data_IF_090891746831
#
_entry.id   IF_090891746831
#
_cell.length_a   1.000
_cell.length_b   1.000
_cell.length_c   1.000
_cell.angle_alpha   90.00
_cell.angle_beta   90.00
_cell.angle_gamma   90.00
#
_symmetry.space_group_name_H-M   'P 1'
#
loop_
_entity.id
_entity.type
_entity.pdbx_description
1 polymer ?
#
# COMPACT_ATOMS: atom_id res chain seq x y z
N UNK A 1 27.21 -8.62 -23.40
CA UNK A 1 25.64 -8.79 -23.48
C UNK A 1 25.11 -7.99 -22.10
N UNK A 2 24.62 -6.67 -23.07
CA UNK A 2 24.06 -5.65 -22.30
C UNK A 2 22.80 -5.52 -22.50
N UNK A 3 22.16 -6.42 -21.34
CA UNK A 3 20.34 -6.75 -21.20
C UNK A 3 20.00 -5.42 -20.71
N UNK A 4 19.16 -4.69 -22.37
CA UNK A 4 18.26 -3.98 -22.28
C UNK A 4 17.15 -4.16 -21.42
N UNK A 5 16.71 -3.27 -20.34
CA UNK A 5 15.73 -3.81 -19.63
C UNK A 5 15.34 -2.56 -19.82
N UNK A 6 14.40 -3.05 -20.80
CA UNK A 6 12.95 -1.79 -21.09
C UNK A 6 12.19 -1.50 -20.11
N UNK A 7 12.92 -0.81 -19.03
CA UNK A 7 11.66 -0.25 -17.70
C UNK A 7 10.47 0.68 -18.56
N UNK A 8 9.71 0.18 -18.95
CA UNK A 8 8.37 0.91 -19.67
C UNK A 8 7.65 1.29 -18.42
N UNK A 9 7.83 2.85 -17.93
CA UNK A 9 7.50 3.65 -16.83
C UNK A 9 6.19 3.46 -17.11
N UNK A 10 5.25 3.59 -15.99
CA UNK A 10 3.85 2.94 -15.30
C UNK A 10 3.31 4.08 -16.17
N UNK A 11 1.92 4.44 -16.78
CA UNK A 11 1.27 4.89 -17.77
C UNK A 11 0.19 5.76 -16.99
N UNK A 12 0.05 5.42 -15.83
CA UNK A 12 -0.86 5.99 -14.71
C UNK A 12 -0.41 5.68 -12.95
N UNK A 13 -0.65 7.22 -12.58
CA UNK A 13 -0.07 7.10 -11.14
C UNK A 13 -1.03 5.91 -10.43
N UNK A 14 -0.39 5.36 -9.18
CA UNK A 14 -1.83 4.60 -8.48
C UNK A 14 -1.06 5.04 -6.89
N UNK A 15 -2.83 4.71 -6.33
CA UNK A 15 -3.06 5.65 -4.94
C UNK A 15 -2.61 4.44 -4.52
N UNK A 16 -2.81 4.27 -3.06
CA UNK A 16 -2.96 3.34 -2.31
C UNK A 16 -3.70 3.11 -1.40
N UNK A 17 -4.76 1.93 -1.39
CA UNK A 17 -6.22 1.99 -1.02
C UNK A 17 -6.03 0.56 -0.26
N UNK A 18 -7.37 0.47 0.73
CA UNK A 18 -8.07 -0.97 1.26
C UNK A 18 -9.41 -0.95 1.06
N UNK A 19 -9.62 -1.48 -0.27
CA UNK A 19 -10.95 -1.57 -0.69
C UNK A 19 -11.04 -3.16 -0.37
N UNK A 20 -12.10 -3.35 0.01
CA UNK A 20 -12.72 -4.96 0.55
C UNK A 20 -13.75 -4.99 -0.76
N UNK A 21 -13.89 -6.08 -1.12
CA UNK A 21 -14.31 -7.13 -2.51
C UNK A 21 -14.24 -8.16 -2.66
N UNK A 22 -14.85 -8.91 -4.18
CA UNK A 22 -14.54 -10.15 -4.49
C UNK A 22 -14.80 -9.69 -6.50
N UNK A 23 -13.52 -11.18 -6.36
CA UNK A 23 -13.19 -11.15 -7.97
C UNK A 23 -14.02 -12.24 -8.14
N UNK A 24 -14.43 -11.94 -9.28
CA UNK A 24 -15.79 -13.36 -10.13
C UNK A 24 -14.91 -13.13 -11.63
N UNK A 25 -14.28 -14.60 -11.55
CA UNK A 25 -13.73 -15.38 -13.12
C UNK A 25 -14.77 -16.43 -13.63
N UNK A 26 -15.52 -16.69 -14.00
CA UNK A 26 -16.11 -17.43 -14.69
C UNK A 26 -17.34 -18.12 -13.52
N UNK A 27 -17.43 -19.17 -13.17
CA UNK A 27 -17.91 -19.57 -12.29
C UNK A 27 -17.45 -19.86 -10.46
N UNK A 28 -16.30 -18.89 -10.69
CA UNK A 28 -15.87 -19.08 -9.33
C UNK A 28 -15.68 -17.12 -8.62
N UNK A 29 -15.87 -17.11 -7.39
CA UNK A 29 -15.89 -15.81 -6.76
C UNK A 29 -14.93 -15.81 -5.44
N UNK A 30 -14.14 -15.08 -5.12
CA UNK A 30 -13.21 -15.22 -4.31
C UNK A 30 -12.75 -13.81 -3.41
N UNK A 31 -12.77 -13.90 -2.40
CA UNK A 31 -12.32 -12.78 -1.27
C UNK A 31 -11.34 -11.61 -1.95
N UNK A 32 -11.09 -10.19 -2.02
CA UNK A 32 -10.17 -9.62 -2.81
C UNK A 32 -10.06 -8.58 -1.82
N UNK A 33 -8.63 -8.16 -1.39
CA UNK A 33 -8.58 -6.79 -0.88
C UNK A 33 -7.68 -5.94 -2.38
N UNK A 34 -8.62 -4.91 -2.38
CA UNK A 34 -7.47 -3.66 -3.19
C UNK A 34 -6.35 -3.03 -2.65
N UNK A 35 -4.99 -3.33 -3.00
CA UNK A 35 -3.92 -2.54 -2.11
C UNK A 35 -3.78 -1.34 -2.91
N UNK A 36 -3.96 -1.15 -4.18
CA UNK A 36 -3.32 -0.22 -4.90
C UNK A 36 -4.47 0.14 -6.15
N UNK A 37 -5.08 1.00 -6.58
CA UNK A 37 -5.77 2.13 -7.61
C UNK A 37 -5.07 3.08 -8.17
N UNK A 38 -5.45 2.62 -9.77
CA UNK A 38 -5.47 3.64 -10.87
C UNK A 38 -6.57 3.34 -11.72
N UNK A 39 -6.53 4.87 -12.95
CA UNK A 39 -7.37 4.99 -13.94
C UNK A 39 -7.51 3.40 -14.26
N UNK A 40 -6.74 2.95 -14.77
CA UNK A 40 -6.27 2.16 -15.63
C UNK A 40 -6.38 0.86 -15.35
N UNK A 41 -6.35 0.58 -14.01
CA UNK A 41 -6.08 -0.71 -13.39
C UNK A 41 -6.01 -1.06 -11.96
N UNK A 42 -5.55 -1.99 -11.09
CA UNK A 42 -5.59 -2.85 -9.87
C UNK A 42 -5.11 -3.91 -9.57
N UNK A 43 -3.79 -3.19 -8.23
CA UNK A 43 -3.82 -4.29 -7.84
C UNK A 43 -4.13 -5.28 -6.55
N UNK A 44 -4.62 -6.21 -6.49
CA UNK A 44 -5.63 -7.02 -5.46
C UNK A 44 -5.00 -8.10 -4.46
N UNK A 45 -5.13 -8.36 -3.41
CA UNK A 45 -4.72 -9.55 -2.98
C UNK A 45 -5.91 -10.16 -2.55
N UNK A 46 -6.09 -11.61 -2.85
CA UNK A 46 -6.75 -12.81 -2.71
C UNK A 46 -6.82 -13.36 -2.01
N UNK A 47 -8.03 -13.70 -0.75
CA UNK A 47 -8.00 -14.69 0.50
C UNK A 47 -8.05 -15.82 -0.01
N UNK A 48 -8.41 -16.41 -1.19
CA UNK A 48 -8.07 -17.85 -1.57
C UNK A 48 -7.45 -17.71 -2.75
N UNK A 49 -7.28 -18.98 -3.32
CA UNK A 49 -6.21 -19.17 -4.94
C UNK A 49 -7.58 -18.33 -5.80
N UNK A 50 -7.47 -18.02 -7.03
CA UNK A 50 -7.95 -17.28 -7.99
C UNK A 50 -7.67 -18.20 -8.55
N UNK A 51 -8.35 -18.89 -9.68
CA UNK A 51 -8.62 -19.66 -10.75
C UNK A 51 -8.42 -19.70 -11.95
N UNK A 52 -7.62 -18.47 -12.16
CA UNK A 52 -7.80 -18.02 -13.66
C UNK A 52 -6.41 -17.01 -13.61
N UNK A 53 -6.02 -17.68 -14.83
CA UNK A 53 -4.65 -17.32 -15.44
C UNK A 53 -4.31 -15.78 -16.13
N UNK A 54 -2.66 -15.75 -16.04
CA UNK A 54 -2.74 -14.07 -16.82
C UNK A 54 -3.51 -14.00 -18.71
N UNK A 55 -3.57 -12.87 -18.90
CA UNK A 55 -5.01 -12.72 -20.28
C UNK A 55 -6.51 -13.56 -19.75
N UNK A 56 -6.73 -13.76 -18.47
CA UNK A 56 -7.92 -14.01 -18.15
C UNK A 56 -8.77 -12.67 -18.01
N UNK A 57 -10.08 -12.70 -18.33
CA UNK A 57 -11.30 -11.74 -17.93
C UNK A 57 -11.67 -11.78 -16.61
N UNK A 58 -11.53 -11.05 -16.17
CA UNK A 58 -12.14 -10.95 -14.54
C UNK A 58 -13.05 -9.71 -14.23
N UNK A 59 -14.01 -9.73 -13.32
CA UNK A 59 -14.99 -8.72 -12.91
C UNK A 59 -14.79 -8.88 -11.31
N UNK A 60 -14.70 -7.33 -10.41
CA UNK A 60 -14.16 -7.05 -9.54
C UNK A 60 -15.72 -6.38 -9.14
N UNK A 61 -15.73 -6.62 -8.02
CA UNK A 61 -17.46 -6.02 -7.44
C UNK A 61 -16.23 -5.39 -5.81
N UNK A 62 -16.90 -4.51 -5.38
CA UNK A 62 -16.40 -3.79 -4.02
C UNK A 62 -17.58 -2.60 -3.86
N UNK A 63 -17.78 -2.66 -2.68
CA UNK A 63 -19.52 -1.69 -2.73
C UNK A 63 -18.82 -0.17 -2.73
N UNK A 64 -17.52 0.20 -2.71
CA UNK A 64 -17.40 1.49 -2.74
C UNK A 64 -16.72 1.84 -4.30
N UNK A 65 -16.68 1.34 -5.27
CA UNK A 65 -15.72 1.05 -6.37
C UNK A 65 -16.79 0.56 -7.77
N UNK A 66 -17.84 -0.05 -7.28
CA UNK A 66 -18.66 -0.70 -8.15
C UNK A 66 -18.94 -1.74 -8.82
N UNK A 67 -18.97 -2.18 -10.36
CA UNK A 67 -18.45 -3.28 -10.63
C UNK A 67 -17.48 -2.89 -12.21
N UNK A 68 -15.96 -3.43 -11.64
CA UNK A 68 -14.81 -2.99 -13.21
C UNK A 68 -14.38 -4.15 -13.93
N UNK A 69 -14.95 -4.53 -14.82
CA UNK A 69 -14.28 -5.97 -15.97
C UNK A 69 -12.56 -5.08 -15.92
N UNK A 70 -12.18 -6.00 -16.32
CA UNK A 70 -10.29 -6.22 -16.64
C UNK A 70 -10.15 -7.42 -17.14
N UNK A 71 -8.89 -7.19 -17.33
CA UNK A 71 -8.02 -8.74 -17.74
C UNK A 71 -6.88 -8.85 -16.57
N UNK A 72 -6.48 -10.12 -16.59
CA UNK A 72 -4.95 -10.30 -15.38
C UNK A 72 -3.90 -10.25 -15.65
N UNK A 73 -3.15 -9.18 -15.61
CA UNK A 73 -1.71 -9.26 -16.35
C UNK A 73 -0.44 -9.75 -15.52
N UNK A 74 -0.66 -9.96 -14.49
CA UNK A 74 -0.09 -10.75 -13.60
C UNK A 74 -0.14 -11.54 -12.42
N UNK A 75 0.37 -12.23 -12.07
CA UNK A 75 -0.42 -13.06 -10.75
C UNK A 75 1.33 -13.77 -10.04
N UNK A 76 1.24 -13.28 -8.61
CA UNK A 76 1.80 -13.31 -7.76
C UNK A 76 2.37 -13.59 -6.48
N UNK A 77 2.45 -14.52 -5.80
CA UNK A 77 2.17 -14.61 -3.95
C UNK A 77 0.91 -14.39 -3.78
N UNK A 78 -0.26 -15.00 -4.20
CA UNK A 78 -1.30 -14.45 -3.84
C UNK A 78 -2.17 -12.83 -4.25
N UNK A 79 -1.32 -12.19 -5.05
CA UNK A 79 -1.68 -10.84 -5.18
C UNK A 79 -1.88 -11.15 -7.10
N UNK A 80 -2.56 -10.17 -7.46
CA UNK A 80 -2.94 -10.14 -8.78
C UNK A 80 -2.84 -8.81 -9.15
N UNK A 81 -2.70 -8.70 -10.65
CA UNK A 81 -2.72 -7.12 -11.61
C UNK A 81 -3.97 -7.44 -12.02
N UNK A 82 -4.68 -6.49 -12.35
CA UNK A 82 -5.98 -6.22 -13.15
C UNK A 82 -5.86 -5.00 -13.95
N UNK A 83 -5.43 -5.08 -15.09
CA UNK A 83 -5.59 -3.63 -16.22
C UNK A 83 -7.04 -3.84 -16.66
N UNK A 84 -7.87 -2.48 -16.06
CA UNK A 84 -8.96 -2.15 -16.54
C UNK A 84 -9.52 -2.45 -18.19
N UNK A 85 -10.32 -2.90 -18.35
CA UNK A 85 -11.10 -2.25 -19.96
C UNK A 85 -11.23 -0.94 -20.29
N UNK A 86 -10.80 -0.64 -21.32
CA UNK A 86 -10.78 1.11 -21.71
C UNK A 86 -12.04 1.50 -21.91
N UNK A 87 -13.05 1.88 -21.00
CA UNK A 87 -14.55 2.48 -21.33
C UNK A 87 -14.60 3.02 -20.12
N UNK A 88 -15.49 4.26 -20.91
CA UNK A 88 -16.53 5.25 -19.83
C UNK A 88 -16.94 5.32 -18.74
N UNK A 89 -17.64 4.01 -18.21
CA UNK A 89 -17.72 3.20 -16.93
C UNK A 89 -17.08 3.40 -15.70
N UNK A 90 -16.37 2.40 -15.96
CA UNK A 90 -14.88 2.27 -15.16
C UNK A 90 -14.45 2.93 -15.13
N UNK A 91 -14.05 4.35 -16.11
CA UNK A 91 -13.12 5.84 -15.73
C UNK A 91 -13.99 6.39 -14.66
N UNK A 92 -15.23 6.47 -14.70
CA UNK A 92 -16.41 6.92 -14.27
C UNK A 92 -16.34 6.48 -12.79
N UNK A 93 -16.53 5.26 -12.79
CA UNK A 93 -16.34 4.27 -11.27
C UNK A 93 -15.07 5.10 -10.65
N UNK A 94 -14.02 4.78 -10.88
CA UNK A 94 -12.65 4.91 -9.95
C UNK A 94 -12.54 6.31 -9.81
N UNK A 95 -12.72 7.22 -10.84
CA UNK A 95 -12.55 9.02 -10.57
C UNK A 95 -13.88 8.98 -9.30
N UNK A 96 -14.83 8.38 -9.19
CA UNK A 96 -16.08 8.62 -8.46
C UNK A 96 -15.41 8.07 -6.86
N UNK A 97 -14.84 7.45 -6.87
CA UNK A 97 -13.83 6.50 -5.72
C UNK A 97 -13.35 7.47 -5.24
N UNK A 98 -12.35 7.83 -6.14
CA UNK A 98 -10.77 8.85 -5.98
C UNK A 98 -11.66 10.31 -5.56
N UNK A 99 -13.06 10.43 -5.77
CA UNK A 99 -12.95 12.10 -5.49
C UNK A 99 -14.08 11.89 -4.10
N UNK A 100 -14.72 10.63 -3.81
CA UNK A 100 -15.95 10.71 -2.40
C UNK A 100 -15.31 9.57 -1.49
N UNK A 101 -14.80 8.81 -1.83
CA UNK A 101 -14.78 7.35 -0.82
C UNK A 101 -13.25 7.27 -0.39
N UNK A 102 -11.64 7.76 -1.56
CA UNK A 102 -10.82 7.39 -1.00
C UNK A 102 -9.94 8.36 0.37
N UNK A 103 -9.54 7.32 1.05
CA UNK A 103 -8.90 8.50 2.23
C UNK A 103 -7.59 7.48 2.11
N UNK A 104 -6.78 8.71 2.22
CA UNK A 104 -5.22 8.36 2.18
C UNK A 104 -4.54 7.59 3.48
N UNK A 105 -4.26 6.62 2.91
CA UNK A 105 -3.45 5.17 3.92
C UNK A 105 -2.61 6.02 4.64
N UNK A 106 -2.35 6.79 5.27
CA UNK A 106 -1.01 7.03 5.69
C UNK A 106 -0.21 5.89 6.79
N UNK A 107 0.78 5.02 6.58
CA UNK A 107 0.82 4.14 7.29
C UNK A 107 1.94 4.74 8.71
N UNK A 108 0.99 4.35 9.87
CA UNK A 108 1.57 4.99 10.72
C UNK A 108 2.56 4.45 11.59
N UNK A 109 4.06 4.21 11.32
CA UNK A 109 4.96 3.95 11.99
C UNK A 109 4.47 3.76 13.71
N UNK A 110 4.24 2.76 14.17
CA UNK A 110 4.36 3.03 15.76
C UNK A 110 5.73 2.76 16.29
N UNK A 111 5.62 4.75 16.48
CA UNK A 111 7.07 4.98 17.06
C UNK A 111 6.80 4.62 18.16
N UNK A 112 7.70 3.32 18.58
CA UNK A 112 7.65 3.46 19.93
C UNK A 112 9.21 3.96 20.42
N UNK A 113 8.14 5.13 21.18
CA UNK A 113 9.13 6.35 22.06
C UNK A 113 10.02 5.66 22.53
N UNK A 114 11.69 5.55 22.34
CA UNK A 114 12.72 4.73 23.55
C UNK A 114 12.67 6.24 24.01
N UNK A 115 12.24 5.91 25.46
CA UNK A 115 12.08 7.15 26.41
C UNK A 115 13.90 7.50 26.92
N UNK A 116 14.95 7.75 26.57
CA UNK A 116 16.01 7.83 26.86
C UNK A 116 16.42 8.42 27.89
N UNK A 117 16.73 7.31 28.94
CA UNK A 117 17.03 7.80 30.33
C UNK A 117 18.12 9.13 30.71
N UNK A 118 17.49 10.06 30.86
CA UNK A 118 18.68 10.85 31.29
C UNK A 118 19.27 11.04 32.61
N UNK A 119 20.21 10.36 32.90
CA UNK A 119 21.69 11.20 33.62
C UNK A 119 20.57 11.38 35.45
N UNK A 120 21.47 10.41 36.12
CA UNK A 120 22.00 10.44 37.14
C UNK A 120 22.50 11.68 37.70
N UNK A 121 21.93 12.65 38.63
CA UNK A 121 22.47 13.58 40.02
C UNK A 121 23.95 13.22 40.20
N UNK A 122 25.27 13.85 40.22
CA UNK A 122 26.33 13.73 41.08
C UNK A 122 26.42 14.94 42.07
N UNK A 123 26.11 14.70 43.34
CA UNK A 123 26.14 16.05 44.53
C UNK A 123 27.46 16.72 44.04
N UNK A 124 27.58 18.31 44.63
CA UNK A 124 28.79 19.10 44.47
C UNK A 124 29.58 18.65 45.69
N UNK A 125 31.12 18.62 45.64
CA UNK A 125 31.74 18.08 46.35
C UNK A 125 32.14 19.63 46.75
N UNK A 126 31.93 19.82 47.88
CA UNK A 126 32.38 21.18 48.69
C UNK A 126 34.27 21.65 48.56
N UNK A 127 34.43 22.12 48.39
CA UNK A 127 35.93 22.89 47.70
C UNK A 127 36.03 23.50 49.05
N UNK A 128 37.05 22.57 49.77
CA UNK A 128 37.64 23.39 51.07
C UNK A 128 39.82 23.91 50.77
N UNK A 129 39.61 25.06 50.18
CA UNK A 129 41.28 25.62 49.79
C UNK A 129 41.42 26.51 50.55
N UNK A 130 41.96 26.42 52.07
CA UNK A 130 42.23 27.45 52.36
C UNK A 130 43.72 27.54 52.60
N UNK A 131 44.66 28.60 52.14
CA UNK A 131 45.82 27.89 51.78
C UNK A 131 47.16 28.78 53.07
N UNK A 132 47.98 28.33 53.60
CA UNK A 132 49.28 29.47 54.51
C UNK A 132 50.73 28.32 53.99
N UNK A 133 51.41 29.32 54.23
CA UNK A 133 52.77 28.52 53.87
C UNK A 133 53.67 27.81 54.85
N UNK A 134 55.30 27.49 54.30
CA UNK A 134 55.87 26.70 55.29
C UNK A 134 56.75 28.14 55.93
N UNK A 135 57.35 27.46 57.34
CA UNK A 135 58.62 27.73 57.74
C UNK A 135 58.79 26.82 58.97
#
# INVERSE_FOLDING_TARGET
>A
MTRNLTITARKADRQNCRVFGSVKHLNSEVDARILNLSVTGAALETKTPLHAASGSKVRIEAENLGLLEGIIRWKHNGRVGIQFDVNSNARAQVSSYFRFFHKEIRPVLAVRQLRAATKAERPPHLATSTPKPLR
#
